data_IF_272054100674
#
_entry.id   IF_272054100674
#
_cell.length_a   1.000
_cell.length_b   1.000
_cell.length_c   1.000
_cell.angle_alpha   90.00
_cell.angle_beta   90.00
_cell.angle_gamma   90.00
#
_symmetry.space_group_name_H-M   'P 1'
#
loop_
_entity.id
_entity.type
_entity.pdbx_description
1 polymer ?
#
# COMPACT_ATOMS: atom_id res chain seq x y z
N UNK A 1 29.31 -1.94 -1.35
CA UNK A 1 30.25 -2.80 -2.21
C UNK A 1 29.82 -2.12 -3.57
N UNK A 2 28.62 -1.88 -3.72
CA UNK A 2 28.34 -1.07 -5.10
C UNK A 2 28.35 0.63 -4.81
N UNK A 3 27.15 1.01 -4.84
CA UNK A 3 26.66 2.39 -4.63
C UNK A 3 26.06 2.78 -3.41
N UNK A 4 25.54 1.80 -2.57
CA UNK A 4 25.13 1.84 -1.07
C UNK A 4 23.82 2.80 -1.10
N UNK A 5 22.92 2.84 -2.26
CA UNK A 5 21.77 3.69 -2.16
C UNK A 5 21.86 5.40 -2.25
N UNK A 6 23.38 5.12 -3.16
CA UNK A 6 23.50 7.01 -2.91
C UNK A 6 23.37 7.20 -4.43
N UNK A 7 22.33 7.74 -4.88
CA UNK A 7 21.69 8.39 -6.20
C UNK A 7 22.62 9.17 -6.89
N UNK A 8 23.16 10.31 -6.21
CA UNK A 8 24.16 11.38 -7.13
C UNK A 8 25.86 11.75 -6.26
N UNK A 9 26.02 12.50 -7.03
CA UNK A 9 27.36 12.92 -6.64
C UNK A 9 27.65 13.27 -4.89
N UNK A 10 26.26 14.32 -4.91
CA UNK A 10 26.51 15.02 -3.24
C UNK A 10 26.16 13.87 -2.32
N UNK A 11 25.27 13.12 -2.55
CA UNK A 11 25.08 11.84 -1.69
C UNK A 11 26.34 10.86 -1.50
N UNK A 12 27.10 10.89 -2.28
CA UNK A 12 28.38 9.93 -2.46
C UNK A 12 29.33 10.74 -1.46
N UNK A 13 29.45 11.94 -1.55
CA UNK A 13 29.90 12.74 -0.42
C UNK A 13 29.25 12.71 1.42
N UNK A 14 28.65 12.05 1.43
CA UNK A 14 27.55 11.92 3.09
C UNK A 14 27.99 10.70 3.73
N UNK A 15 27.51 10.49 4.40
CA UNK A 15 27.77 9.30 5.28
C UNK A 15 27.55 7.86 4.48
N UNK A 16 27.49 7.06 4.47
CA UNK A 16 27.07 5.64 4.48
C UNK A 16 25.78 5.18 5.50
N UNK A 17 24.83 4.92 4.62
CA UNK A 17 23.98 4.29 5.29
C UNK A 17 23.38 3.18 5.55
N UNK A 18 24.04 1.84 4.33
CA UNK A 18 23.70 0.63 4.47
C UNK A 18 25.43 0.50 4.13
N UNK A 19 25.86 -1.13 5.45
CA UNK A 19 27.03 -1.07 5.80
C UNK A 19 26.54 -2.82 5.03
N UNK A 20 27.86 -3.53 4.38
CA UNK A 20 27.98 -5.04 4.36
C UNK A 20 28.42 -5.56 5.75
N UNK A 21 27.62 -6.42 6.44
CA UNK A 21 28.36 -6.85 7.75
C UNK A 21 28.01 -7.96 7.48
N UNK A 22 28.81 -9.24 8.69
CA UNK A 22 28.97 -10.53 8.50
C UNK A 22 28.34 -10.83 9.57
N UNK A 23 26.80 -11.72 9.75
CA UNK A 23 26.43 -12.44 10.45
C UNK A 23 26.25 -13.80 10.97
N UNK A 24 26.20 -14.55 11.50
CA UNK A 24 26.23 -16.07 11.65
C UNK A 24 26.99 -16.88 9.94
N UNK A 25 28.16 -16.24 9.68
CA UNK A 25 28.58 -16.58 8.38
C UNK A 25 28.20 -16.38 7.27
N UNK A 26 26.89 -15.56 7.22
CA UNK A 26 26.50 -15.10 5.92
C UNK A 26 26.50 -13.58 5.86
N UNK A 27 26.40 -13.07 4.62
CA UNK A 27 26.71 -11.59 3.95
C UNK A 27 25.30 -10.61 4.29
N UNK A 28 25.18 -9.92 5.47
CA UNK A 28 23.60 -9.22 5.34
C UNK A 28 24.20 -7.73 5.13
N UNK A 29 22.77 -6.90 4.66
CA UNK A 29 23.31 -5.35 4.58
C UNK A 29 22.65 -4.79 5.82
N UNK A 30 23.41 -3.86 6.41
CA UNK A 30 22.65 -3.25 8.09
C UNK A 30 22.29 -2.28 6.65
N UNK A 31 20.99 -1.26 7.17
CA UNK A 31 20.26 -0.22 7.02
C UNK A 31 20.19 0.41 8.25
N UNK A 32 20.91 1.82 8.57
CA UNK A 32 21.28 2.92 9.54
C UNK A 32 19.96 3.31 9.54
N UNK A 33 19.11 3.19 10.59
CA UNK A 33 17.94 4.13 11.67
C UNK A 33 18.43 5.52 11.54
N UNK A 34 17.33 6.02 11.07
CA UNK A 34 17.49 7.81 11.95
C UNK A 34 16.52 8.28 12.18
N UNK A 35 15.97 9.43 12.87
CA UNK A 35 15.40 9.98 13.73
C UNK A 35 14.34 10.43 12.63
N UNK A 36 12.99 10.71 13.03
CA UNK A 36 11.68 10.88 11.61
C UNK A 36 11.33 12.11 12.89
N UNK A 37 10.91 13.80 12.04
CA UNK A 37 10.38 14.71 13.26
C UNK A 37 9.16 14.43 12.64
N UNK A 38 8.86 14.19 11.33
CA UNK A 38 7.56 14.83 11.21
C UNK A 38 6.51 13.56 10.29
N UNK A 39 5.43 13.04 10.36
CA UNK A 39 4.57 12.49 9.61
C UNK A 39 3.76 13.20 9.09
N UNK A 40 3.03 12.82 7.76
CA UNK A 40 1.98 13.02 7.09
C UNK A 40 1.35 12.03 6.96
N UNK A 41 0.33 11.76 7.81
CA UNK A 41 -0.32 9.92 7.34
C UNK A 41 -1.88 10.80 7.13
N UNK A 42 -2.68 9.64 6.87
CA UNK A 42 -4.26 9.69 6.10
C UNK A 42 -5.20 8.68 7.20
N UNK A 43 -6.16 8.40 7.07
CA UNK A 43 -7.16 8.10 7.36
C UNK A 43 -8.39 8.64 6.71
N UNK A 44 -9.53 7.58 6.89
CA UNK A 44 -10.67 7.74 7.01
C UNK A 44 -11.85 8.55 7.94
N UNK A 45 -11.61 8.57 9.05
CA UNK A 45 -12.41 9.06 10.26
C UNK A 45 -11.42 8.81 11.38
N UNK A 46 -11.26 10.04 11.83
CA UNK A 46 -10.68 9.98 13.59
C UNK A 46 -12.07 10.47 14.72
N UNK A 47 -11.91 10.21 15.56
CA UNK A 47 -12.21 10.62 16.73
C UNK A 47 -12.05 11.72 17.43
N UNK A 48 -12.73 12.39 18.43
CA UNK A 48 -12.24 13.30 18.55
C UNK A 48 -10.72 13.36 19.92
N UNK A 49 -10.27 11.82 20.51
CA UNK A 49 -9.37 11.30 20.97
C UNK A 49 -8.15 11.51 20.01
N UNK A 50 -8.61 11.65 18.61
CA UNK A 50 -7.31 11.22 17.57
C UNK A 50 -7.14 9.70 17.02
N UNK A 51 -8.31 8.79 17.19
CA UNK A 51 -8.08 7.33 17.07
C UNK A 51 -8.47 7.10 15.28
N UNK A 52 -7.44 6.56 14.94
CA UNK A 52 -7.96 6.92 13.43
C UNK A 52 -8.61 5.26 12.63
N UNK A 53 -9.45 5.22 11.70
CA UNK A 53 -9.52 4.33 11.05
C UNK A 53 -9.12 4.33 10.07
N UNK A 54 -9.32 3.36 8.89
CA UNK A 54 -9.01 3.31 7.37
C UNK A 54 -9.89 2.50 6.67
N UNK A 55 -11.15 2.85 6.89
CA UNK A 55 -12.06 1.60 6.63
C UNK A 55 -12.35 1.85 4.81
N UNK A 56 -12.17 3.30 4.12
CA UNK A 56 -12.66 3.29 3.11
C UNK A 56 -10.94 3.25 2.36
N UNK A 57 -9.92 3.08 3.06
CA UNK A 57 -8.83 3.34 2.08
C UNK A 57 -8.46 2.00 1.37
N UNK A 58 -7.86 2.26 0.36
CA UNK A 58 -7.07 0.70 -0.43
C UNK A 58 -5.92 0.01 0.39
N UNK A 59 -5.57 0.63 1.26
CA UNK A 59 -5.01 -0.23 2.01
C UNK A 59 -4.37 0.91 3.54
N UNK A 60 -3.52 0.13 4.18
CA UNK A 60 -3.20 0.71 5.39
C UNK A 60 -1.61 0.84 5.54
N UNK A 61 -0.75 0.90 4.65
CA UNK A 61 0.48 0.61 4.53
C UNK A 61 1.24 0.77 5.70
N UNK A 62 2.33 1.34 6.08
CA UNK A 62 3.28 1.30 7.13
C UNK A 62 2.80 2.39 8.13
N UNK A 63 1.32 2.90 7.89
CA UNK A 63 0.80 4.09 8.93
C UNK A 63 1.07 3.96 10.18
N UNK A 64 1.17 3.04 11.04
CA UNK A 64 1.18 2.30 12.46
C UNK A 64 2.87 2.81 12.77
N UNK A 65 3.49 2.10 11.95
CA UNK A 65 4.70 1.92 12.01
C UNK A 65 5.66 3.50 11.63
N UNK A 66 5.02 4.17 11.15
CA UNK A 66 5.72 5.66 10.64
C UNK A 66 5.03 6.44 12.08
N UNK A 67 3.77 6.36 12.56
CA UNK A 67 3.91 7.35 13.43
C UNK A 67 4.18 6.78 14.57
N UNK A 68 4.41 5.82 14.87
CA UNK A 68 5.55 4.94 15.86
C UNK A 68 6.78 5.30 15.98
N UNK A 69 7.74 5.55 14.80
CA UNK A 69 9.00 5.94 14.51
C UNK A 69 9.26 7.29 14.74
N UNK A 70 8.08 8.14 14.22
CA UNK A 70 7.97 9.98 14.68
C UNK A 70 8.18 10.63 15.95
N UNK A 71 7.23 9.39 16.85
CA UNK A 71 6.68 9.50 18.24
C UNK A 71 8.09 9.23 18.92
N UNK A 72 8.64 7.89 18.49
CA UNK A 72 10.10 7.53 19.22
C UNK A 72 11.27 8.25 19.16
N UNK A 73 11.19 9.39 17.83
CA UNK A 73 12.01 10.43 17.85
C UNK A 73 11.32 11.54 18.12
N UNK A 74 10.55 12.12 19.06
CA UNK A 74 9.95 13.00 19.40
C UNK A 74 8.94 14.27 18.56
N UNK A 75 9.03 13.55 17.74
CA UNK A 75 8.34 14.52 16.57
C UNK A 75 7.02 14.69 16.56
N UNK A 76 6.42 14.77 15.25
CA UNK A 76 4.89 15.00 15.15
C UNK A 76 4.56 14.50 14.11
N UNK A 77 3.06 14.03 14.70
CA UNK A 77 2.07 13.23 13.26
C UNK A 77 0.81 14.01 13.32
N UNK A 78 0.85 14.23 11.85
CA UNK A 78 -0.82 14.90 11.75
C UNK A 78 -0.90 13.91 10.94
N UNK A 79 -2.70 13.86 11.08
CA UNK A 79 -2.94 12.93 10.47
C UNK A 79 -4.31 13.61 9.64
N UNK A 80 -4.34 13.46 7.50
CA UNK A 80 -5.86 13.87 6.94
C UNK A 80 -6.54 12.87 7.46
N UNK A 81 -7.90 13.65 7.66
CA UNK A 81 -9.18 12.62 7.45
C UNK A 81 -10.25 12.92 6.88
N UNK A 82 -11.45 12.29 6.72
CA UNK A 82 -12.14 12.84 5.80
C UNK A 82 -13.78 13.46 6.51
N UNK A 83 -13.69 12.95 7.56
CA UNK A 83 -14.24 13.60 9.06
C UNK A 83 -13.59 13.21 9.66
N UNK A 84 -14.54 13.88 11.21
CA UNK A 84 -14.00 13.33 12.78
C UNK A 84 -15.53 13.29 13.21
N UNK A 85 -15.81 12.17 13.80
CA UNK A 85 -16.58 11.55 14.68
C UNK A 85 -16.66 11.34 16.31
N UNK A 86 -17.69 11.32 17.12
CA UNK A 86 -17.87 11.27 18.55
C UNK A 86 -17.16 10.20 19.59
N UNK A 87 -16.30 10.24 20.12
CA UNK A 87 -15.66 9.52 20.65
C UNK A 87 -16.09 7.86 21.06
N UNK A 88 -15.59 7.17 20.77
CA UNK A 88 -16.42 5.94 21.65
C UNK A 88 -17.06 5.14 20.09
N UNK A 89 -17.39 5.86 18.82
CA UNK A 89 -17.78 5.37 18.00
C UNK A 89 -17.21 4.15 17.03
N UNK A 90 -15.79 4.56 16.86
CA UNK A 90 -14.72 4.03 15.95
C UNK A 90 -14.53 2.38 16.89
N UNK A 91 -14.60 1.48 16.48
CA UNK A 91 -14.65 -0.16 16.97
C UNK A 91 -13.21 -0.02 16.76
N UNK A 92 -12.98 -0.60 18.09
CA UNK A 92 -11.45 -0.52 18.53
C UNK A 92 -10.85 -1.52 18.00
N UNK A 93 -11.31 -2.79 17.50
CA UNK A 93 -10.18 -3.47 16.49
C UNK A 93 -10.17 -3.10 14.87
N UNK A 94 -11.07 -1.86 14.73
CA UNK A 94 -10.56 -0.96 13.60
C UNK A 94 -9.71 0.24 13.55
N UNK A 95 -9.19 0.56 14.51
CA UNK A 95 -7.93 1.53 14.63
C UNK A 95 -6.90 1.37 14.48
N UNK A 96 -6.63 1.75 13.68
CA UNK A 96 -5.18 1.87 12.87
C UNK A 96 -4.14 2.93 13.24
N UNK A 97 -4.28 3.61 13.23
CA UNK A 97 -3.62 4.86 14.28
C UNK A 97 -4.06 5.30 15.52
N UNK A 98 -3.75 4.74 16.50
CA UNK A 98 -4.55 4.86 17.77
C UNK A 98 -3.96 6.48 17.90
N UNK A 99 -4.90 7.39 19.44
CA UNK A 99 -4.81 8.60 19.10
C UNK A 99 -3.59 9.03 20.19
N UNK A 100 -3.08 8.37 21.18
CA UNK A 100 -2.08 8.03 21.69
C UNK A 100 -0.12 8.82 20.72
N UNK A 101 -0.67 8.58 19.06
CA UNK A 101 0.27 8.66 18.53
C UNK A 101 0.02 9.76 17.88
N UNK A 102 -1.33 10.13 17.41
CA UNK A 102 -1.67 11.57 16.81
C UNK A 102 -1.58 13.21 17.55
N UNK A 103 -0.60 13.71 17.14
CA UNK A 103 -0.78 15.53 17.51
C UNK A 103 -1.60 16.50 16.97
N UNK A 104 -1.77 15.98 15.52
CA UNK A 104 -2.90 16.87 14.99
C UNK A 104 -3.36 16.10 13.66
N UNK A 105 -4.97 16.33 14.08
CA UNK A 105 -5.80 16.46 12.66
C UNK A 105 -6.34 17.16 11.71
N UNK A 106 -6.01 16.76 10.50
CA UNK A 106 -6.97 17.72 9.39
C UNK A 106 -7.75 17.31 8.92
N UNK A 107 -8.95 17.97 8.95
CA UNK A 107 -10.58 17.78 7.78
C UNK A 107 -9.57 17.72 6.34
N UNK A 108 -9.41 16.96 5.72
CA UNK A 108 -9.75 16.46 3.80
C UNK A 108 -10.77 17.36 2.97
N UNK A 109 -10.65 18.13 2.11
CA UNK A 109 -11.41 18.69 1.44
C UNK A 109 -11.90 17.27 0.50
N UNK A 110 -12.76 16.98 -0.28
CA UNK A 110 -13.40 16.02 -0.63
C UNK A 110 -12.61 16.18 -1.99
N UNK A 111 -12.25 17.38 -2.91
CA UNK A 111 -10.96 16.97 -4.01
C UNK A 111 -9.73 16.63 -3.47
N UNK A 112 -9.51 16.84 -1.88
CA UNK A 112 -7.89 16.51 -1.50
C UNK A 112 -8.01 14.71 -0.92
N UNK A 113 -8.73 14.61 -1.14
CA UNK A 113 -9.09 13.19 -0.31
C UNK A 113 -9.66 11.52 -0.92
N UNK A 114 -8.78 11.62 -2.38
CA UNK A 114 -9.51 10.56 -3.54
C UNK A 114 -9.13 9.62 -2.76
N UNK A 115 -9.46 8.06 -2.86
CA UNK A 115 -8.47 6.83 -2.45
C UNK A 115 -8.09 6.33 -3.24
N UNK A 116 -8.05 6.83 -4.39
CA UNK A 116 -6.81 6.37 -5.56
C UNK A 116 -5.90 8.10 -6.22
N UNK A 117 -4.92 7.91 -7.17
CA UNK A 117 -4.94 8.89 -8.18
C UNK A 117 -6.02 8.92 -8.86
N UNK A 118 -6.42 7.79 -9.67
CA UNK A 118 -7.76 7.57 -10.34
C UNK A 118 -9.00 8.07 -10.13
N UNK A 119 -9.40 7.83 -8.79
CA UNK A 119 -10.98 7.23 -8.34
C UNK A 119 -10.72 8.68 -7.11
N UNK A 120 -11.99 8.75 -7.16
CA UNK A 120 -12.50 9.70 -5.54
C UNK A 120 -12.55 8.33 -4.67
N UNK A 121 -13.48 7.34 -5.03
CA UNK A 121 -13.58 6.64 -3.82
C UNK A 121 -14.32 5.30 -4.57
N UNK A 122 -13.91 3.74 -4.77
CA UNK A 122 -14.18 2.72 -4.88
C UNK A 122 -14.74 1.76 -4.00
N UNK A 123 -15.70 1.10 -3.25
CA UNK A 123 -16.05 0.27 -2.32
C UNK A 123 -15.30 -1.06 -2.85
N UNK A 124 -14.69 -1.38 -3.15
CA UNK A 124 -14.21 -3.15 -4.14
C UNK A 124 -12.99 -2.40 -3.73
N UNK A 125 -11.91 -1.86 -3.70
CA UNK A 125 -10.54 -1.30 -3.30
C UNK A 125 -10.29 -1.87 -1.78
N UNK A 126 -11.57 -0.80 -0.77
CA UNK A 126 -11.73 -1.09 0.59
C UNK A 126 -11.86 -2.50 1.00
N UNK A 127 -12.65 -3.46 0.23
CA UNK A 127 -12.79 -4.42 0.49
C UNK A 127 -14.70 -4.76 1.14
N UNK A 128 -15.33 -3.28 1.02
CA UNK A 128 -16.80 -3.24 1.80
C UNK A 128 -17.48 -3.79 0.96
N UNK A 129 -17.23 -3.75 -0.44
CA UNK A 129 -18.07 -4.56 -1.05
C UNK A 129 -17.48 -5.65 -2.33
N UNK A 130 -17.83 -6.37 -2.83
CA UNK A 130 -17.59 -7.30 -3.90
C UNK A 130 -18.29 -6.88 -5.07
N UNK A 131 -17.43 -6.69 -6.57
CA UNK A 131 -18.03 -6.70 -7.55
C UNK A 131 -17.79 -7.86 -8.52
N UNK A 132 -18.69 -8.02 -9.84
CA UNK A 132 -18.93 -9.23 -10.76
C UNK A 132 -17.26 -9.18 -11.13
N UNK A 133 -15.99 -9.75 -11.40
CA UNK A 133 -15.12 -9.42 -12.31
C UNK A 133 -15.00 -9.18 -13.80
N UNK A 134 -16.43 -9.74 -13.97
CA UNK A 134 -16.17 -9.10 -15.25
C UNK A 134 -16.49 -8.04 -15.61
N UNK A 135 -16.65 -6.80 -15.15
CA UNK A 135 -16.74 -5.85 -14.75
C UNK A 135 -16.09 -5.09 -14.91
N UNK A 136 -14.88 -5.62 -14.87
CA UNK A 136 -13.22 -5.29 -15.10
C UNK A 136 -13.00 -4.83 -16.47
N UNK A 137 -12.64 -3.57 -17.01
CA UNK A 137 -12.80 -3.01 -18.08
C UNK A 137 -11.26 -4.46 -18.98
N UNK A 138 -11.72 -5.19 -19.78
CA UNK A 138 -10.53 -5.65 -20.74
C UNK A 138 -9.28 -4.52 -21.38
N UNK A 139 -7.98 -4.89 -21.24
CA UNK A 139 -7.22 -4.38 -21.87
C UNK A 139 -7.43 -4.12 -23.65
N UNK A 140 -6.92 -3.48 -24.20
CA UNK A 140 -7.15 -3.08 -25.74
C UNK A 140 -6.13 -3.90 -26.44
N UNK A 141 -6.45 -4.69 -27.55
CA UNK A 141 -5.52 -5.67 -28.03
C UNK A 141 -4.46 -5.02 -28.99
N UNK A 142 -3.21 -5.17 -27.88
CA UNK A 142 -1.65 -4.39 -28.68
C UNK A 142 -0.91 -5.47 -28.50
N UNK A 143 0.75 -4.52 -28.62
CA UNK A 143 1.90 -5.43 -28.22
C UNK A 143 2.08 -5.78 -27.00
N UNK A 144 1.42 -4.89 -26.16
CA UNK A 144 1.39 -4.88 -24.09
C UNK A 144 0.50 -6.10 -23.95
N UNK A 145 -0.72 -6.51 -24.56
CA UNK A 145 -1.64 -7.16 -24.00
C UNK A 145 -0.87 -8.83 -25.10
N UNK A 146 -0.68 -8.61 -25.85
CA UNK A 146 0.23 -9.82 -26.41
C UNK A 146 0.83 -10.33 -25.17
N UNK A 147 2.06 -9.81 -25.18
CA UNK A 147 3.24 -9.54 -23.95
C UNK A 147 2.57 -10.60 -22.86
N UNK A 148 1.23 -9.65 -22.18
CA UNK A 148 0.73 -9.76 -21.24
C UNK A 148 -0.16 -11.39 -21.22
N UNK A 149 -0.29 -11.55 -22.25
CA UNK A 149 -1.07 -13.25 -22.47
C UNK A 149 -0.31 -14.50 -22.71
N UNK A 150 1.07 -14.10 -23.34
CA UNK A 150 1.95 -15.03 -23.01
C UNK A 150 2.52 -15.31 -21.59
N UNK A 151 3.08 -14.30 -20.62
CA UNK A 151 2.97 -14.08 -19.53
C UNK A 151 2.06 -14.90 -18.74
N UNK A 152 1.04 -14.76 -18.76
CA UNK A 152 -0.34 -15.34 -18.18
C UNK A 152 -0.26 -17.25 -18.07
N UNK A 153 0.11 -17.47 -19.19
CA UNK A 153 0.23 -18.82 -19.96
C UNK A 153 1.78 -19.11 -18.02
N UNK A 154 2.41 -18.64 -17.68
CA UNK A 154 3.60 -19.00 -16.84
C UNK A 154 2.47 -19.14 -15.44
N UNK A 155 1.64 -18.51 -15.18
CA UNK A 155 0.80 -18.58 -13.53
C UNK A 155 0.57 -20.08 -13.47
N UNK A 156 0.89 -20.50 -12.33
CA UNK A 156 0.23 -21.79 -11.09
C UNK A 156 -0.70 -21.14 -10.63
N UNK A 157 -2.03 -21.72 -10.32
CA UNK A 157 -2.87 -21.55 -9.40
C UNK A 157 -2.22 -21.27 -8.11
N UNK A 158 -1.51 -22.84 -8.10
CA UNK A 158 -0.62 -23.15 -6.61
C UNK A 158 -0.12 -22.44 -6.29
N UNK A 159 0.59 -20.95 -6.96
CA UNK A 159 1.72 -20.32 -6.74
C UNK A 159 0.62 -19.22 -5.57
N UNK A 160 1.73 -18.66 -4.87
CA UNK A 160 1.43 -16.85 -4.75
C UNK A 160 1.99 -16.06 -5.31
N UNK A 161 1.28 -15.20 -5.90
CA UNK A 161 1.84 -14.53 -7.25
C UNK A 161 1.58 -12.63 -7.03
N UNK A 162 3.00 -12.65 -6.87
CA UNK A 162 3.18 -10.82 -6.96
C UNK A 162 3.45 -10.32 -8.39
N UNK A 163 2.54 -9.44 -8.81
CA UNK A 163 2.71 -8.60 -10.34
C UNK A 163 3.43 -7.00 -9.79
N UNK A 164 4.60 -6.83 -10.36
CA UNK A 164 5.45 -5.62 -10.18
C UNK A 164 4.19 -4.26 -11.15
N UNK A 165 4.50 -3.66 -10.80
CA UNK A 165 4.42 -2.03 -11.77
C UNK A 165 4.23 -2.29 -13.22
N UNK A 166 4.04 -1.62 -14.10
CA UNK A 166 4.89 -1.94 -15.26
C UNK A 166 3.91 -2.67 -16.49
N UNK A 167 4.66 -3.69 -17.27
CA UNK A 167 3.88 -4.66 -17.82
C UNK A 167 3.82 -6.15 -17.36
N UNK A 168 3.97 -6.17 -15.95
CA UNK A 168 3.17 -7.31 -15.20
C UNK A 168 1.54 -7.05 -14.83
N UNK A 169 1.66 -5.59 -14.47
CA UNK A 169 0.27 -5.47 -14.24
C UNK A 169 -1.04 -6.19 -15.16
N UNK A 170 -0.30 -6.10 -16.30
CA UNK A 170 -1.40 -6.36 -17.60
C UNK A 170 -1.61 -8.04 -17.25
N UNK A 171 -0.64 -8.27 -16.67
CA UNK A 171 -1.00 -10.19 -16.58
C UNK A 171 -1.89 -10.54 -15.78
N UNK A 172 -2.14 -9.65 -14.83
CA UNK A 172 -3.86 -9.56 -14.07
C UNK A 172 -5.10 -9.56 -14.89
N UNK A 173 -5.10 -8.63 -15.17
CA UNK A 173 -6.20 -8.50 -16.29
C UNK A 173 -6.11 -9.54 -16.94
N UNK A 174 -5.58 -9.77 -17.96
CA UNK A 174 -5.49 -11.02 -18.84
C UNK A 174 -5.59 -12.04 -18.53
N UNK A 175 -5.55 -12.59 -16.89
CA UNK A 175 -5.49 -13.46 -16.85
C UNK A 175 -7.51 -13.53 -16.04
N UNK A 176 -7.79 -12.68 -15.66
CA UNK A 176 -9.14 -12.59 -15.02
C UNK A 176 -10.04 -12.55 -16.72
N UNK A 177 -9.41 -11.78 -17.71
CA UNK A 177 -10.19 -11.33 -18.47
C UNK A 177 -10.14 -13.20 -19.45
N UNK A 178 -9.29 -13.61 -19.28
CA UNK A 178 -9.75 -15.44 -19.75
C UNK A 178 -9.61 -16.42 -19.02
N UNK A 179 -10.07 -16.13 -17.79
CA UNK A 179 -11.27 -16.59 -16.91
C UNK A 179 -10.37 -17.74 -15.81
N UNK A 180 -9.44 -17.41 -15.70
CA UNK A 180 -8.07 -18.18 -14.77
C UNK A 180 -8.65 -18.12 -13.46
N UNK A 181 -9.40 -19.03 -12.91
CA UNK A 181 -9.92 -19.22 -11.61
C UNK A 181 -8.46 -19.62 -10.31
N UNK A 182 -9.17 -19.43 -9.27
CA UNK A 182 -7.45 -19.57 -7.89
C UNK A 182 -6.51 -19.01 -7.93
N UNK A 183 -6.22 -18.04 -8.79
CA UNK A 183 -4.73 -17.35 -9.23
C UNK A 183 -5.40 -16.55 -7.54
N UNK A 184 -3.86 -16.31 -6.31
CA UNK A 184 -3.81 -16.06 -5.40
C UNK A 184 -2.76 -15.16 -5.73
N UNK A 185 -3.26 -13.51 -6.22
CA UNK A 185 -2.35 -12.21 -6.66
C UNK A 185 -2.40 -11.55 -4.99
N UNK A 186 -1.00 -10.95 -5.40
CA UNK A 186 -0.83 -10.46 -3.81
C UNK A 186 -0.30 -8.72 -4.42
N UNK A 187 -0.17 -7.74 -3.55
CA UNK A 187 0.35 -6.51 -3.87
C UNK A 187 1.02 -6.19 -2.67
N UNK A 188 2.66 -5.53 -2.35
CA UNK A 188 3.17 -5.16 -1.78
C UNK A 188 2.59 -3.79 -0.96
N UNK A 189 1.37 -3.46 -0.92
CA UNK A 189 0.75 -2.51 -0.12
C UNK A 189 0.12 -2.94 1.02
N UNK A 190 -0.30 -4.65 0.60
CA UNK A 190 -0.63 -5.38 1.74
C UNK A 190 -2.03 -6.14 1.10
N UNK A 191 -2.85 -5.72 0.24
CA UNK A 191 -3.66 -6.63 -0.77
C UNK A 191 -3.23 -8.17 -1.02
N UNK A 192 -4.19 -8.84 -0.21
CA UNK A 192 -4.00 -10.45 -1.19
C UNK A 192 -5.41 -10.85 -1.35
N UNK A 193 -5.32 -11.45 -2.62
CA UNK A 193 -6.22 -11.72 -3.40
C UNK A 193 -7.19 -10.84 -4.52
N UNK A 194 -8.06 -10.92 -4.85
CA UNK A 194 -8.53 -10.28 -6.11
C UNK A 194 -7.59 -10.39 -7.03
N UNK A 195 -8.33 -8.95 -7.97
CA UNK A 195 -7.35 -8.50 -8.68
C UNK A 195 -6.81 -7.16 -8.51
N UNK A 196 -5.53 -6.85 -8.65
CA UNK A 196 -4.65 -5.88 -8.62
C UNK A 196 -4.84 -4.87 -9.57
N UNK A 197 -5.00 -3.93 -9.48
CA UNK A 197 -5.54 -2.41 -10.12
C UNK A 197 -3.97 -2.11 -10.51
N UNK A 198 -3.95 -1.25 -11.91
CA UNK A 198 -2.87 -0.93 -12.70
C UNK A 198 -3.21 0.12 -13.16
N UNK A 199 -1.83 1.07 -13.76
CA UNK A 199 -1.59 2.75 -13.60
C UNK A 199 -1.55 3.36 -12.14
N UNK A 200 -2.58 4.14 -12.53
CA UNK A 200 -2.48 5.67 -11.08
C UNK A 200 -3.59 4.78 -10.07
N UNK A 201 -3.96 3.84 -10.22
CA UNK A 201 -4.15 3.16 -9.15
C UNK A 201 -3.59 1.95 -8.55
N UNK A 202 -2.66 1.62 -8.90
CA UNK A 202 -1.29 0.58 -8.86
C UNK A 202 -1.12 0.55 -7.14
N UNK A 203 -1.04 -0.65 -6.66
CA UNK A 203 -1.31 -0.90 -4.94
C UNK A 203 -2.14 -0.82 -4.45
N UNK A 204 -3.35 -0.61 -5.15
CA UNK A 204 -4.96 -0.66 -4.79
C UNK A 204 -5.61 -2.59 -5.02
N UNK A 205 -6.18 -3.19 -5.12
CA UNK A 205 -6.78 -4.42 -5.33
C UNK A 205 -8.08 -4.64 -5.22
N UNK A 206 -9.07 -4.83 -6.64
CA UNK A 206 -10.45 -4.87 -6.46
C UNK A 206 -11.11 -6.09 -5.48
N UNK A 207 -11.59 -6.14 -4.90
CA UNK A 207 -12.47 -7.48 -4.28
C UNK A 207 -11.46 -8.34 -3.23
N UNK A 208 -10.12 -7.67 -2.77
CA UNK A 208 -9.34 -8.36 -2.02
C UNK A 208 -10.05 -9.32 -0.90
N UNK A 209 -9.21 -10.61 -0.89
CA UNK A 209 -9.73 -11.27 0.10
C UNK A 209 -9.42 -11.25 1.57
N UNK A 210 -7.86 -10.51 1.69
CA UNK A 210 -7.34 -9.50 2.87
C UNK A 210 -6.84 -8.49 2.53
N UNK A 211 -6.65 -7.65 3.50
CA UNK A 211 -5.72 -6.55 3.72
C UNK A 211 -4.74 -6.63 4.90
N UNK A 212 -3.39 -6.85 4.72
CA UNK A 212 -2.75 -6.74 6.13
C UNK A 212 -1.88 -5.19 5.67
N UNK A 213 -1.61 -4.63 7.06
CA UNK A 213 -0.17 -3.82 6.87
C UNK A 213 1.08 -3.96 6.19
N UNK A 214 1.41 -3.09 5.47
CA UNK A 214 3.07 -3.39 4.62
C UNK A 214 3.54 -3.79 4.79
N UNK A 215 4.23 -3.25 6.79
CA UNK A 215 5.63 -4.10 6.98
C UNK A 215 5.65 -5.06 7.30
N UNK A 216 4.96 -5.92 7.52
CA UNK A 216 4.23 -7.02 8.26
C UNK A 216 5.11 -8.56 7.50
#
# INVERSE_FOLDING_TARGET
RLEGAKMNERTRQAEDLVELIEMDGEEWLRYKSFPVNVALLRGTYADEDGNVVMTQEAGTLDSLSIAQAVKNSGGTVIVQVKDIVQNGTLPAREVKIPGIYVDALVIGKPENHWQTFSQEYNPSYSGEVRVPVDSIEPMPLNARKVVCRRAAMELDPKAIINLGIGMPEGIANVANEEGLPGLKLTVETGGIGGVPMSGTAFGACTNPDAMIDQPY
#
